data_IF_812633547836
#
_entry.id   IF_812633547836
#
_cell.length_a   1.000
_cell.length_b   1.000
_cell.length_c   1.000
_cell.angle_alpha   90.00
_cell.angle_beta   90.00
_cell.angle_gamma   90.00
#
_symmetry.space_group_name_H-M   'P 1'
#
loop_
_entity.id
_entity.type
_entity.pdbx_description
1 polymer ?
#
# COMPACT_ATOMS: atom_id res chain seq x y z
N UNK A 1 4.74 -4.45 -2.13
CA UNK A 1 4.91 -5.56 -2.74
C UNK A 1 3.56 -6.39 -2.78
N UNK A 2 3.51 -6.81 -3.89
CA UNK A 2 2.88 -7.85 -4.28
C UNK A 2 3.11 -8.85 -5.31
N UNK A 3 1.88 -10.07 -5.22
CA UNK A 3 2.36 -11.13 -5.99
C UNK A 3 0.75 -11.66 -6.28
N UNK A 4 1.19 -12.57 -7.64
CA UNK A 4 0.06 -13.14 -8.61
C UNK A 4 -0.24 -14.33 -8.46
N UNK A 5 -1.58 -14.37 -7.35
CA UNK A 5 -1.77 -16.08 -7.02
C UNK A 5 -3.56 -15.77 -6.73
N UNK A 6 -4.38 -16.64 -7.07
CA UNK A 6 -5.38 -16.38 -6.68
C UNK A 6 -6.39 -17.90 -7.01
N UNK A 7 -6.23 -18.75 -5.70
CA UNK A 7 -6.76 -19.94 -5.44
C UNK A 7 -7.08 -19.97 -3.84
N UNK A 8 -8.42 -20.93 -3.80
CA UNK A 8 -8.36 -20.75 -2.16
C UNK A 8 -7.16 -20.74 -1.24
N UNK A 9 -6.97 -20.64 -0.53
CA UNK A 9 -6.57 -20.46 0.80
C UNK A 9 -4.55 -19.64 0.17
N UNK A 10 -4.41 -19.19 -1.26
CA UNK A 10 -3.42 -17.85 -1.12
C UNK A 10 -2.97 -17.37 -0.58
N UNK A 11 -4.02 -16.10 0.20
CA UNK A 11 -3.43 -15.14 1.22
C UNK A 11 -3.16 -15.72 2.54
N UNK A 12 -3.92 -17.25 2.68
CA UNK A 12 -3.75 -17.57 4.13
C UNK A 12 -2.30 -17.91 3.98
N UNK A 13 -2.32 -18.57 2.94
CA UNK A 13 -0.40 -19.15 2.64
C UNK A 13 0.40 -18.26 3.11
N UNK A 14 0.21 -16.86 2.19
CA UNK A 14 1.40 -15.74 2.62
C UNK A 14 1.51 -15.26 3.55
N UNK A 15 0.38 -14.77 4.17
CA UNK A 15 0.07 -14.59 6.09
C UNK A 15 0.81 -15.11 6.86
N UNK A 16 0.37 -16.43 6.12
CA UNK A 16 1.15 -17.88 7.76
C UNK A 16 2.51 -17.91 7.25
N UNK A 17 2.92 -17.47 6.33
CA UNK A 17 4.33 -17.52 5.90
C UNK A 17 5.52 -16.00 6.76
N UNK A 18 4.59 -14.92 6.73
CA UNK A 18 4.95 -13.87 6.79
C UNK A 18 5.12 -13.73 8.41
N UNK A 19 3.82 -14.45 9.02
CA UNK A 19 3.71 -14.85 10.17
C UNK A 19 4.86 -15.15 10.90
N UNK A 20 4.91 -16.22 10.40
CA UNK A 20 5.66 -17.30 11.03
C UNK A 20 7.58 -16.69 11.23
N UNK A 21 7.59 -15.77 10.32
CA UNK A 21 8.67 -15.39 10.16
C UNK A 21 8.66 -13.58 11.01
N UNK A 22 7.94 -13.01 11.51
CA UNK A 22 7.66 -11.68 12.40
C UNK A 22 8.11 -10.71 11.28
N UNK A 23 6.90 -11.22 10.63
CA UNK A 23 7.23 -9.94 9.41
C UNK A 23 5.43 -9.33 9.59
N UNK A 24 5.51 -8.03 9.97
CA UNK A 24 3.68 -7.56 10.38
C UNK A 24 3.39 -6.83 8.66
N UNK A 25 2.09 -7.00 8.51
CA UNK A 25 1.28 -6.43 7.60
C UNK A 25 0.90 -5.66 7.94
N UNK A 26 1.53 -4.05 7.79
CA UNK A 26 0.43 -2.87 8.11
C UNK A 26 -0.53 -2.18 7.35
N UNK A 27 -0.31 -2.86 5.78
CA UNK A 27 -1.82 -3.04 5.28
C UNK A 27 -1.90 -3.97 4.18
N UNK A 28 -3.13 -4.21 3.44
CA UNK A 28 -2.93 -4.59 2.62
C UNK A 28 -4.62 -4.39 1.45
N UNK A 29 -4.36 -5.00 0.43
CA UNK A 29 -5.49 -5.53 -0.60
C UNK A 29 -5.56 -6.42 -1.38
N UNK A 30 -6.03 -7.38 -1.78
CA UNK A 30 -6.67 -8.04 -2.59
C UNK A 30 -7.57 -7.98 -3.57
N UNK A 31 -7.43 -8.26 -4.46
CA UNK A 31 -8.64 -8.20 -5.70
C UNK A 31 -8.07 -8.88 -7.25
N UNK A 32 -9.24 -8.44 -8.35
CA UNK A 32 -8.99 -9.25 -9.38
C UNK A 32 -9.91 -10.34 -10.09
N UNK A 33 -9.43 -10.94 -10.99
CA UNK A 33 -10.51 -12.03 -11.36
C UNK A 33 -9.70 -13.15 -11.25
N UNK A 34 -9.54 -14.10 -11.02
CA UNK A 34 -9.24 -15.34 -11.29
C UNK A 34 -7.90 -15.25 -12.05
N UNK A 35 -7.60 -14.62 -13.03
CA UNK A 35 -6.73 -14.88 -14.12
C UNK A 35 -5.66 -13.79 -13.33
N UNK A 36 -6.38 -12.67 -12.87
CA UNK A 36 -5.60 -11.47 -12.85
C UNK A 36 -5.82 -10.92 -11.22
N UNK A 37 -5.79 -12.17 -10.60
CA UNK A 37 -5.56 -11.67 -8.93
C UNK A 37 -5.02 -10.79 -8.84
N UNK A 38 -4.49 -9.97 -7.59
CA UNK A 38 -3.42 -9.68 -6.99
C UNK A 38 -3.83 -9.14 -5.50
N UNK A 39 -2.88 -8.98 -5.01
CA UNK A 39 -2.54 -8.56 -3.55
C UNK A 39 -1.25 -7.68 -3.33
N UNK A 40 -1.33 -6.69 -2.49
CA UNK A 40 -0.58 -6.30 -2.36
C UNK A 40 -0.60 -6.12 -1.07
N UNK A 41 0.87 -5.99 -0.48
CA UNK A 41 1.21 -5.70 0.89
C UNK A 41 1.86 -4.72 1.10
N UNK A 42 1.90 -3.89 2.17
CA UNK A 42 2.81 -3.08 2.90
C UNK A 42 3.48 -3.70 4.16
N UNK A 43 4.77 -3.84 4.29
CA UNK A 43 4.99 -4.93 5.65
C UNK A 43 5.96 -3.84 6.57
N UNK A 44 6.46 -4.33 7.28
CA UNK A 44 7.64 -3.57 8.15
C UNK A 44 8.96 -4.34 8.11
N UNK A 45 9.16 -5.42 7.58
CA UNK A 45 10.16 -5.53 7.22
C UNK A 45 10.29 -6.44 5.59
N UNK A 46 11.16 -5.63 4.35
CA UNK A 46 10.76 -5.75 3.11
C UNK A 46 11.71 -6.74 2.45
N UNK A 47 12.89 -6.34 2.98
CA UNK A 47 13.72 -6.96 2.37
C UNK A 47 13.69 -8.69 2.73
N UNK A 48 13.39 -9.01 4.18
CA UNK A 48 13.12 -10.14 4.41
C UNK A 48 11.97 -10.97 4.32
N UNK A 49 10.84 -10.51 4.31
CA UNK A 49 9.55 -10.52 3.40
C UNK A 49 9.69 -11.04 2.20
N UNK A 50 10.15 -10.24 1.58
CA UNK A 50 10.81 -10.38 -0.26
C UNK A 50 11.45 -11.97 -0.53
N UNK A 51 12.83 -12.21 0.16
CA UNK A 51 13.40 -13.23 -0.03
C UNK A 51 12.57 -14.20 0.95
N UNK A 52 12.11 -14.19 1.82
CA UNK A 52 11.47 -15.39 2.04
C UNK A 52 9.93 -15.80 1.23
N UNK A 53 9.47 -14.99 0.61
CA UNK A 53 8.45 -15.37 -0.20
C UNK A 53 8.99 -16.08 -1.73
N UNK A 54 9.57 -15.36 -2.05
CA UNK A 54 10.78 -16.00 -3.15
C UNK A 54 11.16 -17.08 -3.03
N UNK A 55 12.01 -18.05 -1.64
CA UNK A 55 11.93 -18.68 -1.65
C UNK A 55 11.37 -20.13 -1.38
N UNK A 56 10.07 -19.42 -1.24
CA UNK A 56 8.54 -20.67 -1.15
C UNK A 56 8.00 -20.20 -2.45
N UNK A 57 8.29 -19.98 -3.55
CA UNK A 57 8.39 -19.94 -4.71
C UNK A 57 7.23 -19.03 -5.43
N UNK A 58 6.90 -17.83 -4.54
CA UNK A 58 6.32 -16.49 -4.66
C UNK A 58 6.42 -15.62 -5.81
N UNK A 59 6.16 -15.24 -7.01
CA UNK A 59 6.40 -14.47 -7.74
C UNK A 59 6.46 -12.74 -6.93
N UNK A 60 7.08 -12.14 -6.27
CA UNK A 60 6.98 -10.93 -5.82
C UNK A 60 7.58 -9.92 -6.69
N UNK A 61 7.18 -8.49 -6.66
CA UNK A 61 7.31 -7.25 -7.01
C UNK A 61 7.33 -6.16 -6.04
N UNK A 62 8.55 -5.43 -5.98
CA UNK A 62 8.80 -4.65 -5.15
C UNK A 62 8.20 -3.12 -5.64
N UNK A 63 7.64 -2.62 -5.25
CA UNK A 63 6.81 -1.11 -5.37
C UNK A 63 7.04 -0.14 -4.69
N UNK A 64 7.43 0.87 -4.73
CA UNK A 64 7.41 2.42 -4.32
C UNK A 64 6.19 2.56 -3.83
N UNK A 65 5.50 3.17 -2.34
CA UNK A 65 4.23 4.15 -2.19
C UNK A 65 4.38 4.40 -1.25
N UNK A 66 3.23 5.57 -0.99
CA UNK A 66 3.44 6.55 -0.36
C UNK A 66 2.05 5.96 0.65
N UNK A 67 2.32 6.27 2.00
CA UNK A 67 1.71 6.33 2.93
C UNK A 67 1.08 7.64 3.63
N UNK A 68 -0.02 7.95 3.41
CA UNK A 68 -0.44 9.09 3.79
C UNK A 68 -1.25 9.19 4.84
N UNK A 69 -1.06 9.38 6.21
CA UNK A 69 -1.98 9.84 7.15
C UNK A 69 -3.06 10.98 6.76
N UNK A 70 -4.30 10.68 7.11
CA UNK A 70 -5.34 11.05 6.35
C UNK A 70 -6.34 11.59 7.64
N UNK A 71 -6.74 13.00 8.09
CA UNK A 71 -7.93 12.94 8.72
C UNK A 71 -9.26 12.57 8.50
N UNK A 72 -10.35 11.69 9.40
CA UNK A 72 -11.26 11.14 8.74
C UNK A 72 -12.47 12.43 9.32
N UNK A 73 -12.28 13.35 8.38
CA UNK A 73 -13.22 14.54 8.00
C UNK A 73 -13.27 14.75 6.49
N UNK A 74 -14.44 15.49 6.46
CA UNK A 74 -15.27 15.64 4.87
C UNK A 74 -14.08 16.32 3.72
N UNK A 75 -13.58 16.17 2.54
CA UNK A 75 -12.90 16.64 1.90
C UNK A 75 -11.39 16.18 2.26
N UNK A 76 -11.17 15.61 3.28
CA UNK A 76 -9.68 15.68 3.77
C UNK A 76 -8.70 14.80 2.64
N UNK A 77 -9.53 13.56 2.36
CA UNK A 77 -8.58 12.74 0.91
C UNK A 77 -8.31 13.22 0.04
N UNK A 78 -10.01 14.34 -0.26
CA UNK A 78 -9.52 14.94 -1.76
C UNK A 78 -9.06 16.18 -2.06
N UNK A 79 -8.43 16.92 -0.96
CA UNK A 79 -7.48 17.83 -0.43
C UNK A 79 -6.35 17.08 -1.16
N UNK A 80 -5.85 16.20 -0.73
CA UNK A 80 -4.72 14.93 -1.02
C UNK A 80 -4.28 14.84 -2.67
N UNK A 81 -5.78 14.46 -3.17
CA UNK A 81 -6.06 13.74 -4.73
C UNK A 81 -5.50 14.96 -5.48
N UNK A 82 -6.77 15.41 -5.10
CA UNK A 82 -5.82 17.34 -5.85
C UNK A 82 -4.78 17.83 -6.37
N UNK A 83 -4.19 18.04 -4.93
CA UNK A 83 -2.76 18.08 -5.31
C UNK A 83 -2.12 17.44 -6.35
N UNK A 84 -2.07 16.07 -5.96
CA UNK A 84 -1.35 15.44 -6.70
C UNK A 84 -1.71 15.88 -8.36
N UNK A 85 -3.42 16.01 -8.81
CA UNK A 85 -3.62 15.95 -10.44
C UNK A 85 -3.09 17.44 -10.30
N UNK A 86 -3.04 18.03 -9.77
CA UNK A 86 -2.42 19.47 -10.07
C UNK A 86 -1.27 19.54 -10.58
N UNK A 87 -0.32 18.78 -10.06
CA UNK A 87 1.02 18.55 -10.32
C UNK A 87 1.28 17.61 -11.27
N UNK A 88 0.41 17.04 -11.86
CA UNK A 88 0.39 16.23 -13.17
C UNK A 88 1.03 14.46 -12.81
N UNK A 89 0.64 14.28 -11.25
CA UNK A 89 0.48 12.79 -10.97
C UNK A 89 0.08 11.97 -11.04
N UNK A 90 -0.16 10.63 -12.01
CA UNK A 90 -0.97 9.53 -11.73
C UNK A 90 -1.12 9.22 -10.65
N UNK A 91 -2.27 8.80 -10.57
CA UNK A 91 -2.42 7.17 -9.37
C UNK A 91 -2.87 5.92 -10.07
N UNK A 92 -1.83 4.73 -9.71
CA UNK A 92 -1.90 3.34 -10.41
C UNK A 92 -2.95 3.12 -9.57
N UNK A 93 -2.99 3.03 -8.36
CA UNK A 93 -3.72 2.71 -7.59
C UNK A 93 -3.87 3.29 -6.35
N UNK A 94 -4.81 3.28 -5.41
CA UNK A 94 -5.07 3.61 -3.89
C UNK A 94 -5.70 2.76 -3.20
N UNK A 95 -5.67 2.74 -2.13
CA UNK A 95 -6.31 2.04 -0.88
C UNK A 95 -6.66 2.71 0.42
N UNK A 96 -7.49 3.13 1.28
CA UNK A 96 -7.62 4.16 2.43
C UNK A 96 -8.25 3.09 3.38
N UNK A 97 -8.37 3.55 4.58
CA UNK A 97 -9.27 3.45 5.19
C UNK A 97 -9.66 4.67 6.62
N UNK A 98 -10.44 4.86 7.33
CA UNK A 98 -10.64 5.76 8.51
C UNK A 98 -10.97 4.98 9.85
N UNK A 99 -10.37 5.71 10.69
CA UNK A 99 -10.78 5.33 11.94
C UNK A 99 -11.57 6.52 12.74
N UNK A 100 -12.49 5.65 13.53
CA UNK A 100 -13.14 6.65 14.39
C UNK A 100 -13.08 8.12 14.75
N UNK A 101 -11.88 7.85 15.22
CA UNK A 101 -11.18 8.90 15.97
C UNK A 101 -11.10 10.59 14.44
N UNK A 102 -11.20 11.13 14.12
CA UNK A 102 -11.01 12.45 13.61
C UNK A 102 -9.33 12.26 12.85
N UNK A 103 -8.59 11.84 14.01
CA UNK A 103 -6.87 11.60 13.36
C UNK A 103 -6.59 10.80 13.30
N UNK A 104 -7.64 9.42 12.64
CA UNK A 104 -6.82 7.95 12.65
C UNK A 104 -7.48 7.97 11.21
N UNK A 105 -6.44 7.76 9.88
CA UNK A 105 -6.85 7.55 8.35
C UNK A 105 -5.68 6.97 8.47
N UNK A 106 -5.57 6.17 7.34
CA UNK A 106 -4.21 6.17 6.25
C UNK A 106 -4.62 6.14 5.06
N UNK A 107 -3.97 6.30 3.52
CA UNK A 107 -4.04 6.11 2.42
C UNK A 107 -2.75 5.44 1.77
N UNK A 108 -2.70 4.37 1.17
CA UNK A 108 -1.31 3.96 0.49
C UNK A 108 -1.63 4.10 -0.99
N UNK A 109 -0.83 4.95 -1.37
CA UNK A 109 -0.98 5.52 -3.01
C UNK A 109 0.37 4.86 -3.46
N UNK A 110 0.24 4.58 -5.63
CA UNK A 110 0.91 4.04 -5.94
C UNK A 110 0.58 4.86 -7.33
N UNK A 111 1.77 5.66 -7.15
CA UNK A 111 1.67 6.75 -8.54
C UNK A 111 3.44 6.33 -9.28
N UNK A 112 3.30 7.12 -10.25
CA UNK A 112 4.48 6.99 -11.11
C UNK A 112 5.47 7.54 -10.78
N UNK A 113 5.46 8.67 -9.90
CA UNK A 113 6.36 9.77 -9.76
C UNK A 113 6.65 9.60 -8.16
N UNK A 114 7.21 8.49 -7.27
CA UNK A 114 6.46 8.12 -6.37
C UNK A 114 7.69 9.59 -5.38
N UNK A 115 8.87 9.89 -5.13
CA UNK A 115 9.61 10.88 -5.02
C UNK A 115 8.98 11.68 -5.48
N UNK A 116 8.39 12.34 -6.39
CA UNK A 116 7.99 14.07 -6.26
C UNK A 116 6.86 14.12 -5.88
N UNK A 117 5.98 12.66 -5.68
CA UNK A 117 4.63 13.14 -5.12
C UNK A 117 4.86 13.25 -3.71
N UNK A 118 5.78 12.54 -3.21
CA UNK A 118 6.17 12.67 -1.46
C UNK A 118 6.33 14.25 -0.97
N UNK A 119 7.40 15.00 -2.38
CA UNK A 119 7.91 15.97 -1.86
C UNK A 119 6.72 17.01 -2.30
N UNK A 120 5.87 16.97 -3.03
CA UNK A 120 4.47 17.57 -3.03
C UNK A 120 3.48 17.43 -1.91
N UNK A 121 3.37 16.37 -1.61
CA UNK A 121 2.44 15.93 -0.37
C UNK A 121 3.34 16.79 0.68
N UNK A 122 4.45 16.29 0.98
CA UNK A 122 4.93 17.15 2.54
C UNK A 122 5.62 18.35 2.34
N UNK A 123 4.85 19.20 1.47
CA UNK A 123 5.14 20.76 1.33
C UNK A 123 3.70 21.33 1.62
N UNK A 124 3.02 20.35 1.83
CA UNK A 124 1.76 21.08 2.18
C UNK A 124 0.98 19.93 3.58
N UNK A 125 0.86 18.98 3.32
CA UNK A 125 0.33 18.05 4.38
C UNK A 125 1.82 17.68 5.48
N UNK A 126 1.17 17.12 6.81
CA UNK A 126 2.28 16.72 8.13
C UNK A 126 1.22 15.34 8.12
N UNK A 127 3.17 13.97 8.03
CA UNK A 127 2.49 13.15 8.82
C UNK A 127 2.08 12.22 7.43
N UNK A 128 3.00 12.39 6.27
CA UNK A 128 3.46 11.61 4.69
C UNK A 128 4.55 10.94 5.41
N UNK A 129 4.59 8.90 5.25
CA UNK A 129 5.66 8.58 5.78
C UNK A 129 5.36 7.30 5.07
N UNK A 130 6.25 6.14 4.45
CA UNK A 130 6.36 5.24 3.73
C UNK A 130 7.14 4.27 4.45
#
# INVERSE_FOLDING_TARGET
MWFDDDHPGSLAGVTGILSRHGVNILAMTAGGSRENGRAHFVVDRVELAFNILQNHGYHIVLEDVLCLSVKNVAGALHKSLQLLAEHDINIDYIYAFAQESTEGGMAVIRCDEAARAKTVLMAHFKGLWR
#
